data_IF_131899303060
#
_entry.id   IF_131899303060
#
_cell.length_a   1.000
_cell.length_b   1.000
_cell.length_c   1.000
_cell.angle_alpha   90.00
_cell.angle_beta   90.00
_cell.angle_gamma   90.00
#
_symmetry.space_group_name_H-M   'P 1'
#
loop_
_entity.id
_entity.type
_entity.pdbx_description
1 polymer ?
#
# COMPACT_ATOMS: atom_id res chain seq x y z
N UNK A 1 5.19 16.75 25.64
CA UNK A 1 4.78 15.75 24.17
C UNK A 1 4.36 16.66 23.35
N UNK A 2 4.95 16.47 22.31
CA UNK A 2 3.87 17.15 21.03
C UNK A 2 3.37 16.43 20.56
N UNK A 3 1.62 15.97 20.22
CA UNK A 3 0.92 15.85 19.79
C UNK A 3 0.86 15.67 18.16
N UNK A 4 2.01 16.56 17.50
CA UNK A 4 1.52 17.44 16.38
C UNK A 4 2.01 15.59 15.39
N UNK A 5 2.32 14.24 15.48
CA UNK A 5 2.15 13.59 14.84
C UNK A 5 0.98 12.78 14.84
N UNK A 6 0.18 12.94 16.02
CA UNK A 6 -1.45 12.20 15.86
C UNK A 6 -2.32 12.89 15.15
N UNK A 7 -1.96 13.92 14.52
CA UNK A 7 -3.24 14.59 13.42
C UNK A 7 -3.31 14.14 12.05
N UNK A 8 -1.80 13.99 11.55
CA UNK A 8 -1.64 13.05 9.98
C UNK A 8 -2.33 11.66 10.40
N UNK A 9 -1.93 10.84 11.55
CA UNK A 9 -2.97 9.67 11.52
C UNK A 9 -4.10 9.14 11.55
N UNK A 10 -4.37 10.41 12.45
CA UNK A 10 -5.89 10.17 12.68
C UNK A 10 -6.53 10.74 11.63
N UNK A 11 -6.71 11.55 10.66
CA UNK A 11 -6.71 12.36 8.95
C UNK A 11 -6.51 10.75 8.29
N UNK A 12 -5.40 10.52 8.47
CA UNK A 12 -5.33 9.03 6.89
C UNK A 12 -6.29 7.79 8.05
N UNK A 13 -6.96 7.57 8.99
CA UNK A 13 -7.19 6.62 9.25
C UNK A 13 -8.64 6.95 9.34
N UNK A 14 -9.14 8.01 9.58
CA UNK A 14 -10.39 8.77 9.31
C UNK A 14 -10.69 8.76 7.95
N UNK A 15 -10.17 8.85 7.04
CA UNK A 15 -10.71 9.19 5.27
C UNK A 15 -10.47 7.40 4.91
N UNK A 16 -9.21 6.84 5.40
CA UNK A 16 -8.69 5.46 4.67
C UNK A 16 -9.68 4.43 4.99
N UNK A 17 -9.57 4.31 6.66
CA UNK A 17 -10.37 3.10 7.78
C UNK A 17 -11.80 3.32 7.86
N UNK A 18 -11.92 4.93 8.28
CA UNK A 18 -13.13 5.53 8.63
C UNK A 18 -14.75 5.41 7.23
N UNK A 19 -14.25 6.67 6.40
CA UNK A 19 -14.75 6.79 5.03
C UNK A 19 -14.73 5.64 4.18
N UNK A 20 -13.72 5.39 3.77
CA UNK A 20 -13.61 4.62 2.62
C UNK A 20 -13.90 2.99 2.93
N UNK A 21 -13.48 2.38 3.96
CA UNK A 21 -13.33 0.78 4.49
C UNK A 21 -14.61 0.81 5.36
N UNK A 22 -15.22 1.35 6.16
CA UNK A 22 -15.94 0.87 6.70
C UNK A 22 -17.18 1.66 6.48
N UNK A 23 -17.35 2.30 5.88
CA UNK A 23 -18.18 2.77 5.25
C UNK A 23 -19.85 1.67 4.82
N UNK A 24 -19.05 1.10 3.92
CA UNK A 24 -19.55 -0.11 3.57
C UNK A 24 -20.52 -0.88 5.16
N UNK A 25 -20.09 -1.08 5.81
CA UNK A 25 -20.63 -1.55 6.93
C UNK A 25 -21.41 -0.77 7.69
N UNK A 26 -21.04 0.28 8.32
CA UNK A 26 -21.30 1.12 9.37
C UNK A 26 -21.79 2.28 8.63
N UNK A 27 -23.02 3.29 9.22
CA UNK A 27 -23.43 4.67 8.68
C UNK A 27 -22.16 5.24 9.08
N UNK A 28 -22.11 6.31 7.66
CA UNK A 28 -20.74 7.05 7.46
C UNK A 28 -20.31 7.83 8.66
N UNK A 29 -21.43 8.69 9.60
CA UNK A 29 -20.61 9.22 11.04
C UNK A 29 -20.25 7.70 12.21
N UNK A 30 -20.99 7.12 11.98
CA UNK A 30 -19.72 5.80 13.05
C UNK A 30 -18.66 5.57 12.14
N UNK A 31 -18.78 4.92 11.41
CA UNK A 31 -17.45 4.77 10.49
C UNK A 31 -16.43 5.79 10.45
N UNK A 32 -16.59 7.07 10.33
CA UNK A 32 -15.72 8.33 10.34
C UNK A 32 -15.18 8.04 12.19
N UNK A 33 -15.74 7.90 12.97
CA UNK A 33 -15.59 8.30 14.16
C UNK A 33 -14.75 6.87 14.67
N UNK A 34 -14.93 5.78 14.24
CA UNK A 34 -14.49 4.56 14.13
C UNK A 34 -13.33 4.62 13.80
N UNK A 35 -12.82 5.23 12.34
CA UNK A 35 -11.59 5.13 11.81
C UNK A 35 -10.60 6.46 12.51
N UNK A 36 -11.48 7.34 13.42
CA UNK A 36 -10.58 8.77 13.75
C UNK A 36 -10.68 7.39 15.29
N UNK A 37 -11.26 7.21 16.00
CA UNK A 37 -10.66 6.31 17.40
C UNK A 37 -9.49 5.75 17.04
N UNK A 38 -9.73 4.94 15.66
CA UNK A 38 -8.35 3.58 15.15
C UNK A 38 -7.42 4.52 15.34
N UNK A 39 -7.29 5.26 14.83
CA UNK A 39 -6.09 6.31 14.25
C UNK A 39 -5.14 6.98 15.67
N UNK A 40 -6.02 7.44 16.45
CA UNK A 40 -5.80 8.10 17.58
C UNK A 40 -5.07 6.77 18.47
N UNK A 41 -6.02 5.55 18.47
CA UNK A 41 -5.17 4.77 19.24
C UNK A 41 -3.98 4.33 18.46
N UNK A 42 -3.42 3.87 17.70
CA UNK A 42 -2.42 3.37 17.13
C UNK A 42 -1.42 4.33 16.82
N UNK A 43 -2.08 5.83 16.85
CA UNK A 43 -1.31 7.40 17.20
C UNK A 43 -0.46 6.94 18.33
N UNK A 44 -1.39 7.02 19.33
CA UNK A 44 -0.63 6.77 20.60
C UNK A 44 0.12 5.46 21.03
N UNK A 45 -0.44 4.42 20.50
CA UNK A 45 0.70 3.03 20.64
C UNK A 45 1.92 3.60 20.02
N UNK A 46 1.60 4.30 18.99
CA UNK A 46 2.88 4.93 18.32
C UNK A 46 4.11 5.60 18.86
N UNK A 47 2.84 6.66 19.57
CA UNK A 47 4.22 7.52 20.54
C UNK A 47 4.70 6.85 22.08
N UNK A 48 3.77 5.54 22.32
CA UNK A 48 4.58 4.57 23.58
C UNK A 48 5.71 3.58 23.23
N UNK A 49 5.69 3.69 21.91
CA UNK A 49 6.49 2.50 21.02
C UNK A 49 7.75 3.40 20.51
N UNK A 50 7.97 4.46 20.28
CA UNK A 50 9.05 5.19 19.68
C UNK A 50 10.41 5.09 20.91
N UNK A 51 10.38 4.36 22.18
CA UNK A 51 11.21 4.12 22.91
C UNK A 51 12.06 3.19 22.76
N UNK A 52 11.46 2.31 21.57
CA UNK A 52 11.66 0.91 20.93
C UNK A 52 12.61 1.21 19.86
N UNK A 53 13.67 1.17 20.43
CA UNK A 53 14.82 1.99 18.94
C UNK A 53 14.86 0.98 17.27
N UNK A 54 14.75 -0.32 17.73
CA UNK A 54 14.32 -1.27 16.67
C UNK A 54 12.83 -1.51 16.19
N UNK A 55 12.18 -0.68 16.51
CA UNK A 55 10.90 -1.14 15.96
C UNK A 55 10.69 0.09 14.59
N UNK A 56 11.25 0.97 14.45
CA UNK A 56 11.32 1.88 13.66
C UNK A 56 11.56 1.37 12.42
N UNK A 57 12.87 0.64 12.48
CA UNK A 57 13.22 0.00 11.22
C UNK A 57 12.55 -1.24 10.78
N UNK A 58 11.95 -2.24 11.82
CA UNK A 58 11.28 -3.35 11.89
C UNK A 58 9.68 -2.65 10.51
N UNK A 59 9.46 -1.84 11.02
CA UNK A 59 7.94 -0.94 10.44
C UNK A 59 8.55 -0.49 9.05
N UNK A 60 9.49 0.12 8.70
CA UNK A 60 10.10 0.45 7.44
C UNK A 60 10.04 -0.64 6.51
N UNK A 61 10.72 -1.50 7.47
CA UNK A 61 10.94 -2.58 6.47
C UNK A 61 9.61 -3.81 5.96
N UNK A 62 8.91 -3.79 6.91
CA UNK A 62 7.60 -3.43 6.34
C UNK A 62 6.64 -3.43 5.30
N UNK A 63 6.24 -1.80 5.87
CA UNK A 63 6.29 -0.68 4.14
C UNK A 63 6.86 -1.23 3.62
N UNK A 64 8.55 -1.44 3.16
CA UNK A 64 9.36 -1.26 1.71
C UNK A 64 9.16 -3.01 1.36
N UNK A 65 8.70 -4.13 2.21
CA UNK A 65 8.25 -5.14 1.57
C UNK A 65 6.59 -5.13 0.72
N UNK A 66 5.86 -4.65 2.02
CA UNK A 66 4.55 -4.32 1.43
C UNK A 66 3.93 -3.62 0.29
N UNK A 67 5.32 -2.58 -0.02
CA UNK A 67 4.78 -1.40 -1.22
C UNK A 67 5.75 -2.67 -2.25
N UNK A 68 7.08 -2.95 -1.78
CA UNK A 68 7.16 -4.19 -3.30
C UNK A 68 6.60 -5.24 -3.82
N UNK A 69 5.71 -5.85 -2.59
CA UNK A 69 4.88 -6.87 -2.78
C UNK A 69 3.27 -6.38 -3.56
N UNK A 70 2.90 -5.69 -3.32
CA UNK A 70 2.02 -4.84 -4.74
C UNK A 70 2.33 -4.09 -5.48
N UNK A 71 3.52 -3.65 -5.59
CA UNK A 71 3.90 -2.93 -6.85
C UNK A 71 4.26 -3.95 -7.69
N UNK A 72 5.32 -5.01 -7.58
CA UNK A 72 5.61 -6.28 -8.38
C UNK A 72 4.40 -6.84 -8.88
N UNK A 73 3.35 -7.46 -7.86
CA UNK A 73 2.56 -8.02 -7.98
C UNK A 73 1.19 -7.28 -9.29
N UNK A 74 1.31 -6.09 -8.60
CA UNK A 74 0.66 -5.56 -9.63
C UNK A 74 0.66 -5.13 -11.32
N UNK A 75 2.08 -5.12 -11.43
CA UNK A 75 3.20 -5.09 -12.67
C UNK A 75 2.63 -6.33 -12.92
N UNK A 76 2.93 -7.42 -12.13
CA UNK A 76 3.06 -9.06 -12.96
C UNK A 76 1.47 -9.17 -13.34
N UNK A 77 0.19 -8.48 -12.30
CA UNK A 77 -0.50 -8.86 -12.64
C UNK A 77 -1.27 -8.01 -14.32
N UNK A 78 -1.10 -7.03 -14.51
CA UNK A 78 -0.90 -6.11 -15.86
C UNK A 78 -0.44 -6.93 -16.66
N UNK A 79 1.29 -7.18 -16.56
CA UNK A 79 1.90 -8.00 -18.30
C UNK A 79 0.78 -9.56 -17.90
N UNK A 80 0.28 -10.66 -17.16
CA UNK A 80 -0.49 -11.35 -17.44
C UNK A 80 -1.49 -10.91 -18.47
N UNK A 81 -2.55 -10.06 -17.89
CA UNK A 81 -3.71 -9.65 -18.21
C UNK A 81 -3.03 -9.45 -19.66
N UNK A 82 -2.63 -8.26 -19.39
CA UNK A 82 -1.91 -8.09 -21.35
C UNK A 82 -1.73 -9.07 -22.12
N UNK A 83 -0.75 -10.04 -21.56
CA UNK A 83 -0.91 -10.75 -22.34
C UNK A 83 -2.06 -11.74 -22.91
N UNK A 84 -2.98 -11.92 -21.95
CA UNK A 84 -4.09 -12.57 -21.55
C UNK A 84 -5.15 -11.98 -23.27
N UNK A 85 -4.94 -10.33 -22.88
CA UNK A 85 -5.74 -9.51 -24.03
C UNK A 85 -5.45 -9.89 -25.60
N UNK A 86 -4.04 -10.55 -25.65
CA UNK A 86 -3.55 -10.55 -27.06
C UNK A 86 -4.25 -12.33 -27.12
N UNK A 87 -4.78 -13.13 -26.80
CA UNK A 87 -5.36 -14.63 -26.69
C UNK A 87 -6.55 -14.54 -27.94
N UNK A 88 -6.45 -15.02 -29.01
CA UNK A 88 -7.28 -15.05 -29.80
C UNK A 88 -9.03 -16.12 -29.25
N UNK A 89 -8.45 -16.59 -28.22
CA UNK A 89 -9.67 -17.88 -27.89
C UNK A 89 -10.28 -16.85 -25.78
N UNK A 90 -9.75 -15.61 -25.87
CA UNK A 90 -10.07 -14.55 -24.81
C UNK A 90 -11.56 -15.13 -24.76
N UNK A 91 -12.13 -15.45 -23.64
CA UNK A 91 -13.64 -15.04 -23.43
C UNK A 91 -13.63 -14.27 -21.91
N UNK A 92 -15.06 -13.55 -21.73
CA UNK A 92 -15.08 -12.62 -20.53
C UNK A 92 -15.10 -13.56 -19.34
N UNK A 93 -15.51 -14.37 -19.19
CA UNK A 93 -15.74 -15.78 -18.03
C UNK A 93 -14.03 -15.95 -17.71
N UNK A 94 -13.13 -16.66 -18.79
CA UNK A 94 -11.91 -16.77 -18.53
C UNK A 94 -11.11 -15.56 -18.05
N UNK A 95 -11.44 -14.21 -18.48
CA UNK A 95 -10.82 -13.10 -18.06
C UNK A 95 -11.17 -12.79 -16.64
N UNK A 96 -12.47 -12.87 -16.42
CA UNK A 96 -12.67 -12.82 -14.47
C UNK A 96 -12.03 -13.81 -13.54
N UNK A 97 -12.19 -14.82 -14.14
CA UNK A 97 -11.91 -16.29 -13.49
C UNK A 97 -10.22 -16.24 -13.43
N UNK A 98 -9.86 -15.77 -14.24
CA UNK A 98 -8.09 -15.12 -13.95
C UNK A 98 -7.59 -13.68 -12.82
N UNK A 99 -8.95 -12.93 -12.84
CA UNK A 99 -9.05 -11.44 -12.08
C UNK A 99 -9.40 -12.27 -10.61
N UNK A 100 -10.05 -12.65 -10.25
CA UNK A 100 -11.01 -12.85 -9.09
C UNK A 100 -10.55 -13.42 -7.79
N UNK A 101 -9.20 -14.33 -8.43
CA UNK A 101 -8.68 -14.69 -7.06
C UNK A 101 -7.61 -13.65 -6.65
N UNK A 102 -7.10 -12.82 -7.52
CA UNK A 102 -6.17 -11.90 -7.08
C UNK A 102 -6.88 -11.04 -6.16
N UNK A 103 -8.22 -10.35 -5.75
CA UNK A 103 -8.84 -9.17 -5.13
C UNK A 103 -8.62 -9.65 -3.01
N UNK A 104 -8.86 -11.34 -2.90
CA UNK A 104 -8.53 -11.43 -1.71
C UNK A 104 -6.85 -10.52 -1.48
N UNK A 105 -6.02 -11.05 -1.95
CA UNK A 105 -4.99 -10.69 -1.65
C UNK A 105 -4.29 -9.66 -1.63
N UNK A 106 -5.13 -8.97 -2.84
CA UNK A 106 -4.59 -7.38 -2.43
C UNK A 106 -5.46 -6.90 -1.26
N UNK A 107 -6.46 -7.08 -1.04
CA UNK A 107 -7.57 -6.59 -0.01
C UNK A 107 -6.43 -6.78 1.80
N UNK A 108 -5.45 -8.33 1.87
CA UNK A 108 -4.85 -8.75 2.55
C UNK A 108 -3.68 -7.49 2.91
N UNK A 109 -2.82 -7.38 2.38
CA UNK A 109 -1.87 -6.30 2.51
C UNK A 109 -1.88 -4.82 2.38
N UNK A 110 -3.09 -4.48 1.34
CA UNK A 110 -3.48 -3.34 1.41
C UNK A 110 -3.95 -3.09 3.19
N UNK A 111 -5.13 -4.02 3.20
CA UNK A 111 -5.37 -4.16 5.10
C UNK A 111 -4.39 -3.49 5.97
N UNK A 112 -3.53 -4.45 5.62
CA UNK A 112 -2.59 -4.30 6.87
C UNK A 112 -1.40 -2.95 7.05
N UNK A 113 -1.17 -2.52 5.50
CA UNK A 113 -0.31 -1.50 5.25
C UNK A 113 -1.25 -0.22 6.23
N UNK A 114 -2.53 -0.28 6.08
CA UNK A 114 -3.59 0.78 6.27
C UNK A 114 -3.73 1.23 7.78
N UNK A 115 -4.27 -0.35 8.42
CA UNK A 115 -4.75 -0.06 9.32
C UNK A 115 -3.52 -0.27 10.39
N UNK A 116 -2.32 -0.47 10.00
CA UNK A 116 -1.03 -0.96 10.69
C UNK A 116 -0.11 0.56 10.24
N UNK A 117 0.64 -0.86 9.60
CA UNK A 117 2.09 0.19 8.86
C UNK A 117 2.09 1.57 8.86
N UNK A 118 1.70 1.90 7.66
CA UNK A 118 1.72 3.49 7.05
C UNK A 118 1.09 4.26 8.49
N UNK A 119 0.07 3.93 9.60
CA UNK A 119 0.21 4.76 10.93
C UNK A 119 0.92 4.46 11.15
N UNK A 120 2.19 3.68 11.60
CA UNK A 120 2.76 3.39 12.50
C UNK A 120 3.65 4.27 11.73
N UNK A 121 4.43 4.30 10.54
CA UNK A 121 5.11 5.42 9.87
C UNK A 121 5.37 6.30 9.96
N UNK A 122 4.04 7.12 10.05
CA UNK A 122 4.00 8.11 9.89
C UNK A 122 4.36 8.73 11.36
N UNK A 123 4.09 7.95 12.37
CA UNK A 123 4.32 8.52 13.98
C UNK A 123 5.96 8.12 14.48
N UNK A 124 6.36 7.07 13.75
CA UNK A 124 7.40 6.55 14.60
C UNK A 124 8.83 7.17 13.52
N UNK A 125 8.57 7.51 12.21
CA UNK A 125 9.90 8.11 11.40
C UNK A 125 9.41 9.45 10.90
N UNK A 126 9.09 10.06 11.82
CA UNK A 126 8.59 11.83 11.96
C UNK A 126 9.74 12.98 11.58
N UNK A 127 10.88 12.50 11.32
CA UNK A 127 11.88 13.56 10.75
C UNK A 127 12.28 12.88 9.18
N UNK A 128 12.03 11.67 8.78
CA UNK A 128 12.42 11.24 7.73
C UNK A 128 11.86 11.50 6.35
N UNK A 129 11.76 12.62 5.64
CA UNK A 129 11.07 13.54 4.69
C UNK A 129 10.99 12.35 3.87
N UNK A 130 11.38 11.22 3.05
CA UNK A 130 11.31 10.50 2.50
C UNK A 130 10.29 9.35 2.81
N UNK A 131 9.99 9.32 4.05
CA UNK A 131 8.98 8.12 4.37
C UNK A 131 7.47 8.82 4.88
N UNK A 132 7.57 10.10 5.07
CA UNK A 132 6.90 11.01 5.44
C UNK A 132 5.90 11.13 3.73
N UNK A 133 6.65 11.14 2.81
CA UNK A 133 6.56 10.92 1.41
C UNK A 133 5.82 10.35 1.10
N UNK A 134 6.37 8.67 1.25
CA UNK A 134 5.70 7.66 1.13
C UNK A 134 4.55 7.29 1.63
N UNK A 135 4.18 7.86 2.45
CA UNK A 135 3.15 8.06 3.31
C UNK A 135 2.06 8.19 2.79
N UNK A 136 2.19 10.05 2.32
CA UNK A 136 1.48 11.12 1.79
C UNK A 136 0.93 10.86 0.13
N UNK A 137 2.03 9.63 -0.29
CA UNK A 137 1.72 8.98 -1.89
C UNK A 137 1.05 8.15 -1.82
N UNK A 138 1.00 7.07 -0.67
CA UNK A 138 0.20 6.20 -0.66
C UNK A 138 -1.19 6.49 -0.11
N UNK A 139 -1.18 7.73 0.70
CA UNK A 139 -2.54 8.10 1.03
C UNK A 139 -3.23 8.50 -0.24
N UNK A 140 -2.83 9.08 -1.22
CA UNK A 140 -3.43 9.76 -2.11
C UNK A 140 -3.78 8.74 -3.36
N UNK A 141 -2.78 7.84 -3.50
CA UNK A 141 -3.30 6.80 -4.48
C UNK A 141 -4.23 5.68 -3.72
N UNK A 142 -4.42 5.59 -2.18
CA UNK A 142 -5.65 4.96 -1.81
C UNK A 142 -7.00 5.68 -1.33
N UNK A 143 -6.96 6.88 -1.61
CA UNK A 143 -8.05 7.52 -2.03
C UNK A 143 -8.40 7.43 -3.57
N UNK A 144 -7.67 7.69 -4.66
CA UNK A 144 -7.72 7.25 -5.78
C UNK A 144 -8.20 5.96 -6.51
N UNK A 145 -7.72 4.87 -5.24
CA UNK A 145 -7.98 3.50 -5.35
C UNK A 145 -9.97 3.34 -5.38
N UNK A 146 -10.32 3.98 -3.89
CA UNK A 146 -11.60 3.76 -3.56
C UNK A 146 -12.42 5.18 -4.69
N UNK A 147 -12.29 6.28 -5.02
CA UNK A 147 -13.11 6.80 -6.02
C UNK A 147 -13.04 6.41 -7.39
N UNK A 148 -12.10 5.79 -8.19
CA UNK A 148 -11.59 5.19 -9.21
C UNK A 148 -11.76 3.79 -9.66
N UNK A 149 -11.10 3.80 -9.03
CA UNK A 149 -10.52 2.02 -9.39
C UNK A 149 -10.95 0.44 -8.43
N UNK A 150 -11.38 0.79 -7.58
CA UNK A 150 -12.24 -0.29 -7.10
C UNK A 150 -14.05 -0.03 -7.12
N UNK A 151 -14.53 1.27 -7.71
CA UNK A 151 -15.53 1.00 -8.50
C UNK A 151 -15.48 0.60 -10.28
N UNK A 152 -14.16 0.62 -11.11
CA UNK A 152 -14.66 -0.23 -12.00
C UNK A 152 -14.18 -1.39 -12.15
N UNK A 153 -13.20 -1.46 -10.88
CA UNK A 153 -13.36 -3.17 -11.15
C UNK A 153 -14.74 -4.03 -10.49
N UNK A 154 -15.22 -3.77 -9.50
CA UNK A 154 -16.29 -4.28 -8.97
C UNK A 154 -17.34 -3.84 -9.73
N UNK A 155 -17.54 -3.20 -10.90
CA UNK A 155 -18.76 -2.98 -12.11
C UNK A 155 -17.75 -4.19 -12.47
N UNK A 156 -16.89 -4.29 -13.08
CA UNK A 156 -16.42 -5.39 -14.28
C UNK A 156 -17.12 -6.54 -13.47
N UNK A 157 -16.39 -6.91 -12.35
CA UNK A 157 -17.09 -8.14 -11.67
C UNK A 157 -18.55 -8.50 -11.24
N UNK A 158 -19.04 -7.48 -11.04
CA UNK A 158 -20.64 -7.39 -11.24
C UNK A 158 -21.22 -7.65 -12.64
N UNK A 159 -20.56 -7.20 -13.75
CA UNK A 159 -21.06 -7.65 -14.97
C UNK A 159 -21.47 -8.70 -15.61
N UNK A 160 -22.42 -9.20 -16.77
CA UNK A 160 -22.53 -10.55 -16.93
C UNK A 160 -21.68 -10.48 -17.98
N UNK A 161 -20.62 -11.29 -17.96
CA UNK A 161 -19.48 -11.82 -18.99
C UNK A 161 -19.75 -13.24 -19.93
N UNK A 162 -19.96 -12.76 -21.01
CA UNK A 162 -19.51 -13.47 -22.39
C UNK A 162 -19.03 -14.91 -22.21
N UNK A 163 -19.60 -16.01 -23.02
CA UNK A 163 -18.85 -17.19 -22.78
C UNK A 163 -18.35 -17.01 -24.28
N UNK A 164 -18.69 -16.08 -24.81
CA UNK A 164 -18.01 -16.24 -26.32
C UNK A 164 -16.50 -15.64 -26.57
N UNK A 165 -16.05 -15.46 -27.34
CA UNK A 165 -14.49 -15.28 -27.63
C UNK A 165 -14.99 -13.15 -28.19
N UNK A 166 -13.76 -12.95 -26.99
CA UNK A 166 -14.72 -11.19 -26.92
C UNK A 166 -13.24 -10.96 -28.69
N UNK A 167 -14.69 -10.35 -29.52
CA UNK A 167 -14.03 -9.93 -30.39
C UNK A 167 -12.82 -8.50 -30.14
N UNK A 168 -12.30 -8.00 -31.04
CA UNK A 168 -11.23 -6.85 -30.43
C UNK A 168 -11.57 -5.95 -29.75
N UNK A 169 -12.52 -4.77 -29.88
CA UNK A 169 -13.33 -4.19 -29.56
C UNK A 169 -13.56 -4.35 -28.09
N UNK A 170 -14.22 -5.10 -27.88
CA UNK A 170 -14.43 -5.55 -26.63
C UNK A 170 -13.67 -6.26 -25.58
N UNK A 171 -12.36 -6.55 -26.68
CA UNK A 171 -11.05 -6.46 -25.43
C UNK A 171 -10.27 -5.20 -25.22
N UNK A 172 -10.56 -4.47 -26.06
CA UNK A 172 -10.18 -2.94 -25.87
C UNK A 172 -10.95 -2.21 -24.49
N UNK A 173 -11.97 -2.33 -24.91
CA UNK A 173 -13.24 -1.93 -23.54
C UNK A 173 -12.47 -2.37 -22.34
N UNK A 174 -12.53 -3.51 -22.03
CA UNK A 174 -12.50 -4.37 -20.92
C UNK A 174 -10.79 -4.13 -20.22
N UNK A 175 -10.31 -3.53 -21.39
CA UNK A 175 -8.64 -3.10 -20.56
C UNK A 175 -8.79 -2.22 -20.14
N UNK A 176 -9.71 -1.06 -20.79
CA UNK A 176 -9.91 -0.02 -20.54
C UNK A 176 -10.59 -0.06 -18.87
N UNK A 177 -11.33 -1.24 -18.75
CA UNK A 177 -12.80 -1.06 -17.55
C UNK A 177 -11.87 -1.93 -16.20
N UNK A 178 -10.76 -2.56 -16.86
CA UNK A 178 -9.93 -3.04 -16.24
C UNK A 178 -8.72 -2.19 -15.98
N UNK A 179 -8.97 -1.15 -16.24
CA UNK A 179 -7.84 -0.14 -16.19
C UNK A 179 -6.00 -0.98 -15.99
N UNK A 180 -5.75 -1.52 -16.97
CA UNK A 180 -4.43 -2.11 -17.45
C UNK A 180 -3.45 -1.61 -17.56
N UNK A 181 -3.56 0.09 -17.82
CA UNK A 181 -2.43 0.97 -18.04
C UNK A 181 -2.34 1.99 -16.81
N UNK A 182 -3.06 1.72 -15.73
CA UNK A 182 -2.80 1.86 -14.30
C UNK A 182 -1.31 2.29 -13.53
N UNK A 183 -1.23 3.38 -13.42
CA UNK A 183 0.05 3.78 -13.09
C UNK A 183 0.05 3.70 -11.50
N UNK A 184 -0.28 3.11 -10.82
CA UNK A 184 -0.23 2.73 -9.31
C UNK A 184 1.20 2.03 -9.21
N UNK A 185 1.14 1.02 -9.73
CA UNK A 185 2.57 -0.04 -9.75
C UNK A 185 3.73 0.42 -9.68
N UNK A 186 3.88 1.97 -10.16
CA UNK A 186 4.59 2.62 -10.50
C UNK A 186 4.97 3.36 -9.24
N UNK A 187 3.84 4.01 -8.93
CA UNK A 187 4.13 4.73 -7.29
C UNK A 187 4.19 3.67 -6.43
N UNK A 188 3.87 2.77 -6.39
CA UNK A 188 4.31 1.76 -5.37
C UNK A 188 5.87 1.77 -5.25
N UNK A 189 6.28 1.06 -6.31
CA UNK A 189 8.01 1.51 -6.87
C UNK A 189 8.50 2.25 -5.99
N UNK A 190 7.98 3.67 -6.36
CA UNK A 190 8.72 5.01 -5.85
C UNK A 190 8.48 4.58 -4.44
N UNK A 191 7.21 5.06 -4.06
CA UNK A 191 7.36 4.47 -2.28
C UNK A 191 8.61 3.45 -1.76
N UNK A 192 7.99 2.31 -2.48
CA UNK A 192 9.11 1.17 -2.19
C UNK A 192 10.97 1.69 -2.23
N UNK A 193 11.05 2.60 -2.60
CA UNK A 193 12.67 3.54 -3.07
C UNK A 193 12.86 3.99 -1.90
N UNK A 194 11.59 5.17 -2.23
CA UNK A 194 11.72 5.91 -0.71
C UNK A 194 11.91 5.83 0.61
N UNK A 195 11.21 4.37 0.93
CA UNK A 195 11.54 3.73 2.22
C UNK A 195 13.05 2.88 2.27
N UNK A 196 13.62 2.66 0.90
CA UNK A 196 14.85 2.11 1.38
C UNK A 196 16.23 3.57 1.34
N UNK A 197 15.76 4.52 1.41
CA UNK A 197 16.98 5.38 1.31
C UNK A 197 17.05 5.93 2.90
N UNK A 198 16.12 5.56 3.93
CA UNK A 198 16.53 5.78 5.30
C UNK A 198 17.17 4.57 6.26
N UNK A 199 17.03 3.24 5.09
CA UNK A 199 17.60 2.06 5.96
C UNK A 199 19.23 2.06 5.81
N UNK A 200 19.47 2.93 4.44
CA UNK A 200 21.10 3.25 4.19
C UNK A 200 21.74 3.81 5.15
N UNK A 201 20.53 5.24 5.76
CA UNK A 201 21.15 6.39 6.45
C UNK A 201 21.87 5.79 7.69
N UNK A 202 21.03 4.86 8.54
CA UNK A 202 21.25 4.69 9.82
C UNK A 202 22.93 3.48 9.87
N UNK A 203 22.73 2.93 9.23
CA UNK A 203 23.99 1.99 9.16
C UNK A 203 25.30 2.16 8.84
N UNK A 204 25.30 3.92 8.92
CA UNK A 204 26.72 4.62 8.74
C UNK A 204 27.09 4.61 10.52
N UNK A 205 26.63 4.34 11.31
CA UNK A 205 27.02 5.18 12.90
C UNK A 205 27.49 3.64 13.49
N UNK A 206 27.41 2.04 12.89
CA UNK A 206 28.20 1.09 13.47
C UNK A 206 29.78 0.54 12.94
N UNK A 207 30.22 1.63 12.17
CA UNK A 207 31.77 1.05 12.04
C UNK A 207 32.89 2.29 12.46
N UNK A 208 32.07 2.51 13.61
CA UNK A 208 33.49 3.43 14.66
C UNK A 208 33.71 2.40 16.08
N UNK A 209 34.95 1.72 15.65
CA UNK A 209 35.87 1.21 16.68
C UNK A 209 36.32 -0.48 16.76
N UNK A 210 36.86 -0.58 15.90
CA UNK A 210 37.92 -2.02 15.54
C UNK A 210 38.94 -1.47 16.44
N UNK A 211 38.95 -1.65 18.10
CA UNK A 211 40.51 -1.19 18.58
C UNK A 211 41.79 -1.42 18.09
N UNK A 212 42.26 -0.29 17.74
CA UNK A 212 43.94 -1.01 16.55
C UNK A 212 44.79 -1.59 17.69
N UNK A 213 44.46 -3.01 17.00
CA UNK A 213 45.54 -4.01 18.04
C UNK A 213 46.27 -3.24 18.48
N UNK A 214 46.87 -3.47 19.50
CA UNK A 214 48.23 -3.25 20.02
C UNK A 214 49.39 -4.17 19.55
N UNK A 215 50.22 -3.33 19.25
CA UNK A 215 51.52 -4.21 18.95
C UNK A 215 52.22 -4.85 20.24
N UNK A 216 52.64 -6.07 19.90
CA UNK A 216 53.05 -7.27 21.14
C UNK A 216 54.50 -6.52 21.24
N UNK A 217 54.91 -6.37 23.20
CA UNK A 217 56.25 -6.18 23.63
C UNK A 217 57.25 -7.18 22.69
N UNK A 218 58.71 -7.10 22.50
CA UNK A 218 59.56 -7.19 22.34
C UNK A 218 60.68 -7.81 23.72
#
# INVERSE_FOLDING_TARGET
>A
MTFLPLVPVMVFSTVVTGWFNLSEFLPVPLAVLAGAAWGAGIGLLGLRLRAVSWLEEVVVSLGAVGSAFAGCGGLMAILLLNGAMDSASLTGETLESTFLPSIPYYIAVNSILELVVIPLLIVLCRRRVPVLAAAALYFLMRVWTYLAFVPARMGWAESDHSAQVLTPAERHQAAQDLMLDDPRWIMLLVMFGLLLVPVRAGSHHGSAGLPAGKPAPA
#
